data_IF_915295663041
#
_entry.id   IF_915295663041
#
_cell.length_a   1.000
_cell.length_b   1.000
_cell.length_c   1.000
_cell.angle_alpha   90.00
_cell.angle_beta   90.00
_cell.angle_gamma   90.00
#
_symmetry.space_group_name_H-M   'P 1'
#
loop_
_entity.id
_entity.type
_entity.pdbx_description
1 polymer ?
2 non-polymer ?
3 water ?
#
# COMPACT_ATOMS: atom_id res chain seq x y z
N UNK A 30 -30.06 -10.35 8.05
CA UNK A 30 -30.40 -11.43 7.13
C UNK A 30 -30.03 -12.80 7.72
N UNK A 31 -29.11 -13.49 7.09
CA UNK A 31 -28.66 -14.80 7.58
C UNK A 31 -27.52 -14.62 8.58
N UNK A 32 -26.48 -15.45 8.46
CA UNK A 32 -25.32 -15.34 9.33
C UNK A 32 -24.07 -15.89 8.65
N UNK A 33 -22.91 -15.44 9.12
CA UNK A 33 -21.63 -15.79 8.51
C UNK A 33 -21.25 -17.25 8.70
N UNK A 34 -21.20 -17.68 9.96
CA UNK A 34 -20.78 -19.05 10.28
C UNK A 34 -21.60 -20.09 9.53
N UNK A 35 -22.81 -19.70 9.10
CA UNK A 35 -23.68 -20.61 8.38
C UNK A 35 -23.09 -21.02 7.03
N UNK A 36 -22.24 -20.16 6.47
CA UNK A 36 -21.67 -20.40 5.16
C UNK A 36 -20.16 -20.49 5.14
N UNK A 37 -19.52 -20.13 6.25
CA UNK A 37 -18.06 -20.13 6.31
C UNK A 37 -17.54 -20.87 7.53
N UNK A 38 -16.39 -21.52 7.35
CA UNK A 38 -15.71 -22.23 8.44
C UNK A 38 -14.44 -21.48 8.80
N UNK A 39 -14.40 -20.90 10.00
CA UNK A 39 -13.26 -20.12 10.44
C UNK A 39 -12.03 -21.00 10.63
N UNK A 40 -10.87 -20.47 10.26
CA UNK A 40 -9.60 -21.17 10.46
C UNK A 40 -8.63 -20.28 11.24
N UNK A 41 -7.34 -20.48 11.04
CA UNK A 41 -6.33 -19.72 11.79
C UNK A 41 -6.38 -18.24 11.45
N UNK A 42 -5.73 -17.43 12.29
CA UNK A 42 -5.68 -15.99 12.09
C UNK A 42 -4.63 -15.61 11.05
N UNK A 43 -4.69 -14.37 10.60
CA UNK A 43 -3.72 -13.85 9.64
C UNK A 43 -3.04 -12.61 10.20
N UNK A 44 -3.84 -11.73 10.81
CA UNK A 44 -3.33 -10.51 11.41
C UNK A 44 -4.31 -9.92 12.40
N UNK A 45 -3.90 -9.85 13.66
CA UNK A 45 -4.78 -9.34 14.72
C UNK A 45 -4.48 -7.87 15.02
N UNK A 46 -5.47 -7.02 14.78
CA UNK A 46 -5.33 -5.60 15.06
C UNK A 46 -6.07 -5.23 16.32
N UNK A 47 -5.88 -3.98 16.78
CA UNK A 47 -6.53 -3.50 17.99
C UNK A 47 -8.03 -3.38 17.80
N UNK A 48 -8.44 -3.00 16.59
CA UNK A 48 -9.85 -2.77 16.29
C UNK A 48 -10.46 -3.90 15.47
N UNK A 49 -9.66 -4.44 14.54
CA UNK A 49 -10.15 -5.47 13.65
C UNK A 49 -9.33 -6.74 13.78
N UNK A 50 -9.74 -7.79 13.06
CA UNK A 50 -9.04 -9.06 13.05
C UNK A 50 -9.25 -9.74 11.70
N UNK A 51 -8.23 -10.45 11.23
CA UNK A 51 -8.33 -11.14 9.95
C UNK A 51 -7.99 -12.63 10.11
N UNK A 52 -8.90 -13.49 9.66
CA UNK A 52 -8.72 -14.93 9.77
C UNK A 52 -9.01 -15.60 8.44
N UNK A 53 -8.42 -16.77 8.23
CA UNK A 53 -8.69 -17.57 7.04
C UNK A 53 -9.98 -18.35 7.24
N UNK A 54 -10.83 -18.35 6.22
CA UNK A 54 -12.09 -19.08 6.27
C UNK A 54 -12.34 -19.83 4.96
N UNK A 55 -13.25 -20.79 5.00
CA UNK A 55 -13.54 -21.62 3.83
C UNK A 55 -15.04 -21.66 3.54
N UNK A 56 -15.43 -21.23 2.35
CA UNK A 56 -16.81 -21.28 1.92
C UNK A 56 -17.28 -22.73 1.86
N UNK A 57 -18.03 -23.14 2.87
CA UNK A 57 -18.45 -24.53 3.00
C UNK A 57 -18.95 -25.13 1.69
N UNK A 58 -19.86 -24.41 1.03
CA UNK A 58 -20.51 -24.93 -0.17
C UNK A 58 -19.53 -25.22 -1.30
N UNK A 59 -18.50 -24.40 -1.43
CA UNK A 59 -17.57 -24.50 -2.56
C UNK A 59 -16.19 -24.99 -2.14
N UNK A 60 -15.94 -25.02 -0.84
CA UNK A 60 -14.64 -25.42 -0.31
C UNK A 60 -13.53 -24.46 -0.70
N UNK A 61 -13.90 -23.33 -1.29
CA UNK A 61 -12.92 -22.32 -1.68
C UNK A 61 -12.61 -21.41 -0.51
N UNK A 62 -11.34 -21.34 -0.13
CA UNK A 62 -10.91 -20.56 1.02
C UNK A 62 -10.82 -19.08 0.69
N UNK A 63 -11.02 -18.24 1.70
CA UNK A 63 -10.94 -16.80 1.55
C UNK A 63 -10.35 -16.18 2.81
N UNK A 64 -10.40 -14.85 2.88
CA UNK A 64 -9.98 -14.13 4.07
C UNK A 64 -11.16 -13.31 4.59
N UNK A 65 -11.42 -13.40 5.88
CA UNK A 65 -12.53 -12.66 6.49
C UNK A 65 -12.03 -11.70 7.57
N UNK A 66 -12.40 -10.44 7.44
CA UNK A 66 -12.02 -9.43 8.41
C UNK A 66 -13.16 -9.16 9.38
N UNK A 67 -12.91 -9.37 10.66
CA UNK A 67 -13.90 -9.14 11.69
C UNK A 67 -13.64 -7.82 12.41
N UNK A 68 -14.50 -6.84 12.18
CA UNK A 68 -14.34 -5.52 12.78
C UNK A 68 -15.33 -5.32 13.93
N UNK A 69 -14.81 -4.85 15.06
CA UNK A 69 -15.63 -4.58 16.24
C UNK A 69 -16.32 -3.22 16.09
N UNK A 70 -17.58 -3.25 15.69
CA UNK A 70 -18.36 -2.03 15.47
C UNK A 70 -18.30 -1.09 16.67
N UNK A 71 -18.25 -1.67 17.86
CA UNK A 71 -18.24 -0.88 19.09
C UNK A 71 -16.95 -0.08 19.25
N UNK A 72 -15.90 -0.52 18.56
CA UNK A 72 -14.60 0.14 18.65
C UNK A 72 -14.33 1.01 17.42
N UNK A 73 -14.88 0.61 16.28
CA UNK A 73 -14.64 1.35 15.04
C UNK A 73 -15.82 1.18 14.08
N UNK A 74 -16.08 2.22 13.29
CA UNK A 74 -17.13 2.17 12.28
C UNK A 74 -16.55 1.76 10.95
N UNK A 75 -16.89 0.54 10.48
CA UNK A 75 -16.30 -0.01 9.24
C UNK A 75 -17.03 0.43 7.97
N UNK A 76 -17.98 1.34 8.08
CA UNK A 76 -18.73 1.80 6.91
C UNK A 76 -17.80 2.29 5.82
N UNK A 77 -17.12 3.40 6.10
CA UNK A 77 -16.21 4.02 5.14
C UNK A 77 -15.40 2.97 4.36
N UNK A 78 -14.78 2.06 5.10
CA UNK A 78 -13.91 1.05 4.50
C UNK A 78 -14.66 0.16 3.52
N UNK A 79 -15.81 -0.36 3.94
CA UNK A 79 -16.59 -1.27 3.11
C UNK A 79 -17.11 -0.56 1.86
N UNK A 80 -17.65 0.64 2.04
CA UNK A 80 -18.15 1.42 0.92
C UNK A 80 -17.09 1.49 -0.18
N UNK A 81 -15.84 1.67 0.23
CA UNK A 81 -14.74 1.75 -0.71
C UNK A 81 -14.45 0.38 -1.32
N UNK A 82 -14.56 -0.67 -0.52
CA UNK A 82 -14.33 -2.03 -0.99
C UNK A 82 -15.40 -2.46 -1.97
N UNK A 83 -16.62 -1.96 -1.78
CA UNK A 83 -17.73 -2.31 -2.65
C UNK A 83 -17.58 -1.65 -4.01
N UNK A 84 -17.18 -0.39 -4.02
CA UNK A 84 -17.11 0.39 -5.24
C UNK A 84 -15.86 0.08 -6.05
N UNK A 85 -14.70 0.20 -5.42
CA UNK A 85 -13.43 0.09 -6.13
C UNK A 85 -12.78 -1.28 -5.97
N UNK A 86 -13.41 -2.16 -5.20
CA UNK A 86 -12.90 -3.50 -5.00
C UNK A 86 -12.90 -4.30 -6.29
N UNK A 87 -13.57 -3.77 -7.30
CA UNK A 87 -13.66 -4.42 -8.60
C UNK A 87 -12.34 -4.29 -9.36
N UNK A 88 -11.52 -3.33 -8.97
CA UNK A 88 -10.24 -3.11 -9.61
C UNK A 88 -9.36 -4.36 -9.47
N UNK A 89 -8.75 -4.79 -10.58
CA UNK A 89 -7.98 -6.05 -10.60
C UNK A 89 -6.87 -6.08 -9.56
N UNK A 90 -6.22 -4.94 -9.34
CA UNK A 90 -5.14 -4.84 -8.37
C UNK A 90 -5.59 -4.28 -7.03
N UNK A 91 -6.86 -4.51 -6.69
CA UNK A 91 -7.39 -4.16 -5.38
C UNK A 91 -8.12 -5.35 -4.80
N UNK A 92 -7.72 -5.74 -3.59
CA UNK A 92 -8.34 -6.89 -2.94
C UNK A 92 -9.86 -6.81 -3.10
N UNK A 93 -10.46 -7.90 -3.59
CA UNK A 93 -11.87 -7.91 -3.92
C UNK A 93 -12.73 -8.39 -2.76
N UNK A 94 -13.91 -7.77 -2.63
CA UNK A 94 -14.87 -8.18 -1.62
C UNK A 94 -15.78 -9.25 -2.20
N UNK A 95 -15.96 -10.35 -1.48
CA UNK A 95 -16.74 -11.48 -1.98
C UNK A 95 -18.03 -11.69 -1.22
N UNK A 96 -18.13 -11.14 -0.02
CA UNK A 96 -19.33 -11.30 0.80
C UNK A 96 -19.20 -10.49 2.09
N UNK A 97 -20.33 -10.25 2.75
CA UNK A 97 -20.34 -9.48 4.00
C UNK A 97 -21.45 -9.97 4.92
N UNK A 98 -21.23 -9.80 6.23
CA UNK A 98 -22.23 -10.15 7.22
C UNK A 98 -22.24 -9.14 8.36
N UNK A 99 -23.23 -9.26 9.24
CA UNK A 99 -23.36 -8.33 10.35
C UNK A 99 -24.36 -8.87 11.37
N UNK A 100 -23.85 -9.51 12.42
CA UNK A 100 -24.71 -10.06 13.47
C UNK A 100 -24.97 -9.01 14.55
N UNK A 101 -24.89 -7.74 14.18
CA UNK A 101 -25.16 -6.66 15.09
C UNK A 101 -23.92 -6.16 15.81
N UNK A 102 -23.16 -7.09 16.38
CA UNK A 102 -21.99 -6.74 17.19
C UNK A 102 -20.77 -6.49 16.31
N UNK A 103 -20.43 -7.46 15.48
CA UNK A 103 -19.27 -7.34 14.60
C UNK A 103 -19.70 -7.30 13.14
N UNK A 104 -18.74 -7.05 12.25
CA UNK A 104 -18.98 -7.07 10.82
C UNK A 104 -17.94 -7.94 10.13
N UNK A 105 -18.39 -8.96 9.41
CA UNK A 105 -17.50 -9.89 8.75
C UNK A 105 -17.33 -9.52 7.28
N UNK A 106 -16.12 -9.12 6.91
CA UNK A 106 -15.83 -8.72 5.54
C UNK A 106 -15.06 -9.82 4.82
N UNK A 107 -15.77 -10.64 4.04
CA UNK A 107 -15.17 -11.75 3.33
C UNK A 107 -14.47 -11.27 2.06
N UNK A 108 -13.15 -11.19 2.10
CA UNK A 108 -12.37 -10.75 0.95
C UNK A 108 -11.54 -11.91 0.42
N UNK A 109 -10.85 -11.69 -0.70
CA UNK A 109 -10.03 -12.73 -1.31
C UNK A 109 -8.73 -12.92 -0.53
N UNK A 110 -8.33 -14.18 -0.36
CA UNK A 110 -7.11 -14.51 0.35
C UNK A 110 -5.89 -14.29 -0.55
N UNK A 111 -4.75 -14.02 0.06
CA UNK A 111 -3.52 -13.77 -0.69
C UNK A 111 -2.52 -14.91 -0.53
N UNK A 112 -2.46 -15.78 -1.54
CA UNK A 112 -1.55 -16.92 -1.50
C UNK A 112 -0.20 -16.58 -2.11
N UNK A 113 0.28 -15.36 -1.87
CA UNK A 113 1.55 -14.92 -2.41
C UNK A 113 2.40 -14.14 -1.43
N UNK A 114 1.90 -13.96 -0.22
CA UNK A 114 2.62 -13.23 0.81
C UNK A 114 2.88 -11.78 0.45
N UNK A 115 3.67 -11.11 1.27
CA UNK A 115 4.01 -9.70 1.07
C UNK A 115 4.80 -9.52 -0.21
N UNK A 116 4.40 -8.52 -1.00
CA UNK A 116 5.03 -8.26 -2.29
C UNK A 116 6.50 -7.88 -2.12
N UNK A 117 6.78 -6.97 -1.20
CA UNK A 117 8.15 -6.50 -1.00
C UNK A 117 9.06 -7.63 -0.56
N UNK A 118 8.69 -8.28 0.53
CA UNK A 118 9.52 -9.35 1.09
C UNK A 118 9.85 -10.40 0.02
N UNK A 119 8.82 -10.84 -0.70
CA UNK A 119 9.01 -11.82 -1.76
C UNK A 119 10.05 -11.35 -2.75
N UNK A 120 9.94 -10.10 -3.18
CA UNK A 120 10.87 -9.52 -4.14
C UNK A 120 12.28 -9.41 -3.55
N UNK A 121 12.37 -8.96 -2.30
CA UNK A 121 13.66 -8.85 -1.62
C UNK A 121 14.33 -10.21 -1.53
N UNK A 122 13.54 -11.28 -1.57
CA UNK A 122 14.07 -12.63 -1.51
C UNK A 122 14.31 -13.21 -2.91
N UNK A 123 14.40 -12.33 -3.90
CA UNK A 123 14.79 -12.72 -5.25
C UNK A 123 16.16 -12.14 -5.56
N UNK A 124 17.20 -12.94 -5.34
CA UNK A 124 18.58 -12.47 -5.46
C UNK A 124 18.91 -11.92 -6.83
N UNK A 125 18.17 -12.33 -7.85
CA UNK A 125 18.45 -11.92 -9.22
C UNK A 125 17.43 -10.92 -9.75
N UNK A 126 16.59 -10.39 -8.87
CA UNK A 126 15.57 -9.42 -9.27
C UNK A 126 16.20 -8.31 -10.10
N UNK A 127 15.73 -8.15 -11.33
CA UNK A 127 16.28 -7.13 -12.23
C UNK A 127 15.69 -5.75 -11.92
N UNK A 128 16.12 -4.76 -12.69
CA UNK A 128 15.65 -3.40 -12.50
C UNK A 128 14.42 -3.14 -13.36
N UNK A 129 14.25 -3.94 -14.40
CA UNK A 129 13.11 -3.82 -15.28
C UNK A 129 11.83 -4.26 -14.57
N UNK A 130 11.94 -5.30 -13.76
CA UNK A 130 10.78 -5.83 -13.04
C UNK A 130 10.28 -4.84 -12.00
N UNK A 131 11.20 -4.04 -11.46
CA UNK A 131 10.83 -3.00 -10.52
C UNK A 131 9.85 -2.03 -11.19
N UNK A 132 10.24 -1.54 -12.36
CA UNK A 132 9.40 -0.64 -13.14
C UNK A 132 8.04 -1.28 -13.39
N UNK A 133 8.05 -2.57 -13.70
CA UNK A 133 6.82 -3.31 -13.97
C UNK A 133 5.91 -3.30 -12.74
N UNK A 134 6.44 -3.76 -11.61
CA UNK A 134 5.66 -3.83 -10.37
C UNK A 134 5.17 -2.44 -9.96
N UNK A 135 6.09 -1.50 -9.84
CA UNK A 135 5.75 -0.16 -9.39
C UNK A 135 4.68 0.46 -10.30
N UNK A 136 4.76 0.17 -11.59
CA UNK A 136 3.77 0.66 -12.54
C UNK A 136 2.39 0.15 -12.18
N UNK A 137 2.26 -1.15 -12.01
CA UNK A 137 0.98 -1.77 -11.67
C UNK A 137 0.43 -1.19 -10.37
N UNK A 138 1.29 -1.05 -9.37
CA UNK A 138 0.89 -0.48 -8.09
C UNK A 138 0.48 0.98 -8.26
N UNK A 139 1.27 1.72 -9.04
CA UNK A 139 1.02 3.13 -9.26
C UNK A 139 -0.29 3.33 -10.03
N UNK A 140 -0.45 2.58 -11.13
CA UNK A 140 -1.66 2.65 -11.92
C UNK A 140 -2.91 2.53 -11.04
N UNK A 141 -2.80 1.74 -9.98
CA UNK A 141 -3.91 1.52 -9.07
C UNK A 141 -4.17 2.75 -8.20
N UNK A 142 -3.10 3.33 -7.68
CA UNK A 142 -3.23 4.50 -6.81
C UNK A 142 -3.76 5.70 -7.58
N UNK A 143 -3.32 5.85 -8.83
CA UNK A 143 -3.77 6.94 -9.68
C UNK A 143 -5.29 6.92 -9.79
N UNK A 144 -5.83 5.74 -10.02
CA UNK A 144 -7.28 5.56 -10.12
C UNK A 144 -7.95 6.00 -8.83
N UNK A 145 -7.44 5.51 -7.70
CA UNK A 145 -8.00 5.84 -6.40
C UNK A 145 -8.00 7.35 -6.16
N UNK A 146 -6.83 7.98 -6.28
CA UNK A 146 -6.73 9.42 -6.13
C UNK A 146 -7.68 10.13 -7.09
N UNK A 147 -7.76 9.61 -8.31
CA UNK A 147 -8.61 10.19 -9.34
C UNK A 147 -10.07 10.16 -8.91
N UNK A 148 -10.44 9.13 -8.14
CA UNK A 148 -11.81 9.00 -7.66
C UNK A 148 -12.00 9.71 -6.33
N UNK A 149 -10.95 10.36 -5.86
CA UNK A 149 -11.00 11.08 -4.60
C UNK A 149 -10.82 10.17 -3.39
N UNK A 150 -9.97 9.16 -3.54
CA UNK A 150 -9.70 8.23 -2.46
C UNK A 150 -8.20 8.18 -2.14
N UNK A 151 -7.89 8.17 -0.85
CA UNK A 151 -6.50 8.06 -0.40
C UNK A 151 -6.35 6.92 0.60
N UNK A 152 -5.30 6.11 0.42
CA UNK A 152 -5.09 4.94 1.25
C UNK A 152 -4.70 5.33 2.68
N UNK A 153 -3.77 6.27 2.79
CA UNK A 153 -3.36 6.79 4.09
C UNK A 153 -2.68 5.72 4.95
N UNK A 154 -2.30 4.61 4.33
CA UNK A 154 -1.63 3.53 5.04
C UNK A 154 -1.06 2.55 4.01
N UNK A 155 -0.42 3.11 3.00
CA UNK A 155 0.07 2.31 1.87
C UNK A 155 1.45 1.74 2.16
N UNK A 156 1.59 1.08 3.31
CA UNK A 156 2.87 0.48 3.70
C UNK A 156 3.04 -0.89 3.07
N UNK A 157 4.30 -1.34 2.92
CA UNK A 157 4.65 -2.58 2.23
C UNK A 157 3.88 -3.81 2.68
N UNK A 158 3.61 -3.91 3.98
CA UNK A 158 2.90 -5.07 4.52
C UNK A 158 1.48 -5.17 3.97
N UNK A 159 0.96 -4.07 3.44
CA UNK A 159 -0.39 -4.05 2.90
C UNK A 159 -0.43 -4.20 1.38
N UNK A 160 0.65 -4.73 0.81
CA UNK A 160 0.70 -5.00 -0.62
C UNK A 160 1.16 -6.44 -0.84
N UNK A 161 0.20 -7.31 -1.12
CA UNK A 161 0.47 -8.74 -1.19
C UNK A 161 0.24 -9.28 -2.60
N UNK A 162 0.71 -10.51 -2.83
CA UNK A 162 0.43 -11.23 -4.06
C UNK A 162 -0.74 -12.17 -3.84
N UNK A 163 -1.71 -12.14 -4.76
CA UNK A 163 -2.88 -13.02 -4.64
C UNK A 163 -2.47 -14.47 -4.80
N UNK A 164 -1.43 -14.71 -5.60
CA UNK A 164 -0.91 -16.06 -5.80
C UNK A 164 0.59 -16.03 -6.04
N UNK A 165 1.17 -17.20 -6.33
CA UNK A 165 2.60 -17.31 -6.55
C UNK A 165 2.93 -17.32 -8.04
N UNK A 166 2.08 -16.68 -8.84
CA UNK A 166 2.28 -16.63 -10.28
C UNK A 166 3.47 -15.74 -10.63
N UNK A 167 3.74 -14.77 -9.77
CA UNK A 167 4.85 -13.87 -9.97
C UNK A 167 4.49 -12.65 -10.80
N UNK A 168 3.65 -12.87 -11.82
CA UNK A 168 3.24 -11.77 -12.71
C UNK A 168 2.47 -10.69 -11.96
N UNK A 169 2.75 -9.41 -12.28
CA UNK A 169 2.14 -8.26 -11.62
C UNK A 169 0.61 -8.30 -11.58
N UNK A 170 0.00 -9.09 -12.47
CA UNK A 170 -1.46 -9.22 -12.49
C UNK A 170 -1.98 -9.76 -11.16
N UNK A 171 -1.08 -10.35 -10.39
CA UNK A 171 -1.45 -10.97 -9.12
C UNK A 171 -1.17 -10.06 -7.92
N UNK A 172 -0.94 -8.78 -8.19
CA UNK A 172 -0.69 -7.81 -7.13
C UNK A 172 -2.01 -7.28 -6.58
N UNK A 173 -2.06 -7.07 -5.27
CA UNK A 173 -3.27 -6.60 -4.61
C UNK A 173 -2.96 -5.61 -3.50
N UNK A 174 -3.63 -4.46 -3.54
CA UNK A 174 -3.56 -3.49 -2.45
C UNK A 174 -4.66 -3.80 -1.46
N UNK A 175 -4.32 -3.91 -0.18
CA UNK A 175 -5.26 -4.40 0.82
C UNK A 175 -5.38 -3.49 2.04
N UNK A 176 -6.21 -3.91 2.98
CA UNK A 176 -6.43 -3.17 4.22
C UNK A 176 -6.67 -1.68 3.98
N UNK A 177 -7.93 -1.34 3.69
CA UNK A 177 -8.33 0.05 3.50
C UNK A 177 -8.95 0.60 4.78
N UNK A 178 -8.45 0.13 5.92
CA UNK A 178 -8.98 0.53 7.22
C UNK A 178 -8.69 1.98 7.53
N UNK A 179 -7.86 2.62 6.72
CA UNK A 179 -7.53 4.03 6.91
C UNK A 179 -7.79 4.85 5.66
N UNK A 180 -8.44 4.23 4.68
CA UNK A 180 -8.80 4.93 3.44
C UNK A 180 -9.74 6.09 3.75
N UNK A 181 -9.90 7.00 2.79
CA UNK A 181 -10.72 8.17 3.00
C UNK A 181 -11.26 8.71 1.68
N UNK A 182 -12.59 8.75 1.55
CA UNK A 182 -13.23 9.27 0.35
C UNK A 182 -13.40 10.77 0.44
N UNK A 183 -12.91 11.47 -0.58
CA UNK A 183 -13.07 12.92 -0.68
C UNK A 183 -14.54 13.28 -0.87
N UNK A 184 -15.14 13.90 0.13
CA UNK A 184 -16.55 14.28 0.07
C UNK A 184 -16.77 15.73 0.47
N UNK A 185 -18.02 16.18 0.34
CA UNK A 185 -18.40 17.54 0.69
C UNK A 185 -18.94 17.60 2.11
N UNK A 186 -19.69 18.65 2.42
CA UNK A 186 -20.26 18.80 3.76
C UNK A 186 -21.51 17.96 3.93
N UNK A 187 -22.34 17.90 2.88
CA UNK A 187 -23.60 17.19 2.94
C UNK A 187 -23.46 15.71 2.56
N UNK A 188 -22.42 15.06 3.08
CA UNK A 188 -22.19 13.65 2.84
C UNK A 188 -22.15 13.30 1.37
N UNK A 189 -21.74 14.26 0.54
CA UNK A 189 -21.66 14.04 -0.89
C UNK A 189 -20.24 13.75 -1.35
N UNK A 190 -20.06 12.59 -1.97
CA UNK A 190 -18.76 12.17 -2.48
C UNK A 190 -18.32 13.08 -3.62
N UNK A 191 -17.04 13.43 -3.63
CA UNK A 191 -16.52 14.37 -4.62
C UNK A 191 -15.29 13.81 -5.31
N UNK A 192 -14.95 14.40 -6.46
CA UNK A 192 -13.75 14.00 -7.19
C UNK A 192 -12.82 15.19 -7.32
N UNK A 193 -11.52 14.93 -7.50
CA UNK A 193 -10.50 15.99 -7.57
C UNK A 193 -10.75 17.03 -8.65
N UNK A 194 -11.76 16.82 -9.49
CA UNK A 194 -12.08 17.76 -10.55
C UNK A 194 -13.24 18.67 -10.16
N UNK A 195 -14.39 18.05 -9.88
CA UNK A 195 -15.59 18.80 -9.53
C UNK A 195 -15.43 19.48 -8.17
N UNK A 196 -15.22 20.79 -8.20
CA UNK A 196 -15.08 21.57 -6.97
C UNK A 196 -16.17 22.63 -6.89
N UNK A 197 -17.11 22.59 -7.83
CA UNK A 197 -18.20 23.55 -7.87
C UNK A 197 -19.11 23.40 -6.66
N UNK A 198 -18.94 22.30 -5.93
CA UNK A 198 -19.71 22.06 -4.71
C UNK A 198 -18.91 22.50 -3.49
N UNK A 199 -19.57 22.52 -2.33
CA UNK A 199 -18.92 22.99 -1.10
C UNK A 199 -18.00 21.93 -0.51
N UNK A 200 -16.69 22.15 -0.67
CA UNK A 200 -15.69 21.30 -0.06
C UNK A 200 -14.70 22.15 0.72
N UNK A 201 -14.74 22.04 2.04
CA UNK A 201 -13.89 22.83 2.91
C UNK A 201 -12.42 22.71 2.50
N UNK A 202 -11.74 23.85 2.36
CA UNK A 202 -10.32 23.89 1.97
C UNK A 202 -9.44 23.04 2.88
N UNK A 203 -9.62 23.16 4.20
CA UNK A 203 -8.81 22.40 5.14
C UNK A 203 -9.02 20.90 4.95
N UNK A 204 -10.19 20.52 4.45
CA UNK A 204 -10.48 19.12 4.15
C UNK A 204 -9.86 18.76 2.79
N UNK A 205 -9.91 19.71 1.87
CA UNK A 205 -9.30 19.52 0.55
C UNK A 205 -7.79 19.58 0.67
N UNK A 206 -7.30 20.36 1.63
CA UNK A 206 -5.87 20.53 1.84
C UNK A 206 -5.22 19.23 2.30
N UNK A 207 -5.85 18.57 3.26
CA UNK A 207 -5.32 17.32 3.79
C UNK A 207 -5.35 16.21 2.75
N UNK A 208 -6.32 16.30 1.84
CA UNK A 208 -6.40 15.35 0.74
C UNK A 208 -5.18 15.49 -0.16
N UNK A 209 -4.78 16.74 -0.42
CA UNK A 209 -3.59 17.01 -1.21
C UNK A 209 -2.35 16.45 -0.54
N UNK A 210 -2.39 16.36 0.78
CA UNK A 210 -1.28 15.81 1.54
C UNK A 210 -1.31 14.28 1.52
N UNK A 211 -2.46 13.72 1.89
CA UNK A 211 -2.63 12.27 1.93
C UNK A 211 -2.31 11.63 0.60
N UNK A 212 -2.64 12.32 -0.48
CA UNK A 212 -2.33 11.83 -1.83
C UNK A 212 -0.82 11.69 -1.97
N UNK A 213 -0.10 12.80 -1.80
CA UNK A 213 1.35 12.79 -1.90
C UNK A 213 1.96 11.92 -0.80
N UNK A 214 1.20 11.72 0.27
CA UNK A 214 1.66 10.88 1.38
C UNK A 214 1.69 9.43 0.94
N UNK A 215 0.67 9.02 0.18
CA UNK A 215 0.63 7.68 -0.38
C UNK A 215 1.80 7.48 -1.34
N UNK A 216 2.08 8.51 -2.13
CA UNK A 216 3.20 8.47 -3.06
C UNK A 216 4.50 8.25 -2.29
N UNK A 217 4.70 9.06 -1.25
CA UNK A 217 5.87 8.95 -0.41
C UNK A 217 6.12 7.50 -0.02
N UNK A 218 5.06 6.81 0.38
CA UNK A 218 5.16 5.41 0.78
C UNK A 218 5.64 4.56 -0.38
N UNK A 219 5.14 4.84 -1.57
CA UNK A 219 5.56 4.11 -2.77
C UNK A 219 7.03 4.39 -3.05
N UNK A 220 7.47 5.60 -2.73
CA UNK A 220 8.87 5.95 -2.86
C UNK A 220 9.72 5.04 -2.00
N UNK A 221 9.28 4.84 -0.76
CA UNK A 221 9.97 3.96 0.16
C UNK A 221 10.02 2.54 -0.41
N UNK A 222 8.88 2.06 -0.88
CA UNK A 222 8.80 0.74 -1.49
C UNK A 222 9.84 0.60 -2.59
N UNK A 223 9.83 1.53 -3.52
CA UNK A 223 10.78 1.52 -4.63
C UNK A 223 12.21 1.49 -4.11
N UNK A 224 12.55 2.45 -3.25
CA UNK A 224 13.88 2.55 -2.69
C UNK A 224 14.34 1.21 -2.15
N UNK A 225 13.46 0.53 -1.42
CA UNK A 225 13.80 -0.73 -0.79
C UNK A 225 14.04 -1.83 -1.84
N UNK A 226 13.19 -1.87 -2.86
CA UNK A 226 13.32 -2.89 -3.90
C UNK A 226 14.65 -2.77 -4.63
N UNK A 227 15.04 -1.53 -4.94
CA UNK A 227 16.25 -1.28 -5.71
C UNK A 227 17.50 -1.69 -4.95
N UNK A 228 17.58 -1.31 -3.68
CA UNK A 228 18.78 -1.50 -2.88
C UNK A 228 18.70 -2.71 -1.96
N UNK A 229 17.54 -2.91 -1.36
CA UNK A 229 17.34 -4.00 -0.43
C UNK A 229 17.39 -3.53 1.01
N UNK A 230 17.17 -2.25 1.23
CA UNK A 230 17.12 -1.69 2.58
C UNK A 230 16.33 -0.39 2.63
N UNK A 231 15.83 -0.07 3.82
CA UNK A 231 14.99 1.11 4.02
C UNK A 231 15.81 2.38 3.97
N UNK A 232 15.26 3.43 3.34
CA UNK A 232 15.98 4.71 3.17
C UNK A 232 16.12 5.52 4.46
N UNK A 233 15.23 5.32 5.42
CA UNK A 233 15.27 6.09 6.66
C UNK A 233 15.38 5.22 7.91
N UNK A 234 15.37 3.90 7.72
CA UNK A 234 15.47 2.97 8.84
C UNK A 234 16.51 1.90 8.58
N UNK A 235 17.17 1.45 9.64
CA UNK A 235 18.21 0.42 9.54
C UNK A 235 17.71 -0.93 10.04
N UNK A 236 16.94 -0.90 11.12
CA UNK A 236 16.41 -2.12 11.71
C UNK A 236 15.24 -1.82 12.62
N UNK A 237 14.73 -2.85 13.31
CA UNK A 237 13.58 -2.70 14.21
C UNK A 237 13.94 -1.95 15.49
N UNK A 238 15.22 -1.78 15.76
CA UNK A 238 15.67 -1.11 16.98
C UNK A 238 16.12 0.32 16.71
N UNK A 239 15.42 1.01 15.83
CA UNK A 239 15.71 2.40 15.53
C UNK A 239 14.70 3.31 16.23
N UNK A 240 15.21 4.20 17.08
CA UNK A 240 14.35 5.11 17.82
C UNK A 240 13.49 5.92 16.86
N UNK A 241 12.20 6.11 17.19
CA UNK A 241 11.30 6.88 16.34
C UNK A 241 11.84 8.27 16.04
N UNK A 242 12.61 8.83 16.97
CA UNK A 242 13.15 10.18 16.81
C UNK A 242 14.17 10.23 15.67
N UNK A 243 15.15 9.33 15.71
CA UNK A 243 16.21 9.33 14.69
C UNK A 243 15.63 9.02 13.32
N UNK A 244 14.62 8.17 13.27
CA UNK A 244 13.95 7.86 12.01
C UNK A 244 13.30 9.12 11.46
N UNK A 245 12.51 9.79 12.29
CA UNK A 245 11.86 11.04 11.90
C UNK A 245 12.90 12.10 11.59
N UNK A 246 13.99 12.09 12.34
CA UNK A 246 15.08 13.02 12.11
C UNK A 246 15.60 12.87 10.69
N UNK A 247 15.75 11.62 10.25
CA UNK A 247 16.21 11.33 8.90
C UNK A 247 15.19 11.82 7.88
N UNK A 248 13.94 11.39 8.05
CA UNK A 248 12.87 11.82 7.17
C UNK A 248 12.81 13.34 7.14
N UNK A 249 13.07 13.96 8.27
CA UNK A 249 13.00 15.41 8.39
C UNK A 249 14.14 16.12 7.70
N UNK A 250 15.25 15.41 7.50
CA UNK A 250 16.42 16.00 6.86
C UNK A 250 16.21 16.17 5.36
N UNK A 251 15.35 15.33 4.80
CA UNK A 251 15.03 15.41 3.38
C UNK A 251 16.02 14.67 2.50
N UNK A 252 17.30 14.70 2.88
CA UNK A 252 18.34 14.04 2.12
C UNK A 252 18.45 12.56 2.48
N UNK A 253 18.89 11.75 1.51
CA UNK A 253 19.01 10.32 1.72
C UNK A 253 19.94 9.71 0.66
N UNK A 254 20.87 8.87 1.11
CA UNK A 254 21.86 8.29 0.22
C UNK A 254 21.21 7.62 -0.99
N UNK A 255 21.48 8.17 -2.17
CA UNK A 255 21.01 7.58 -3.42
C UNK A 255 22.18 7.10 -4.26
N UNK A 256 23.32 6.86 -3.61
CA UNK A 256 24.51 6.42 -4.31
C UNK A 256 25.48 5.73 -3.36
N UNK A 257 26.40 4.97 -3.92
CA UNK A 257 27.38 4.24 -3.13
C UNK A 257 26.89 2.85 -2.76
N UNK A 258 27.81 1.89 -2.81
CA UNK A 258 27.49 0.52 -2.45
C UNK A 258 26.48 -0.12 -3.39
N UNK A 259 25.24 -0.18 -2.93
CA UNK A 259 24.18 -0.87 -3.68
C UNK A 259 23.59 0.00 -4.78
N UNK A 260 23.78 1.32 -4.68
CA UNK A 260 23.27 2.24 -5.68
C UNK A 260 24.19 2.36 -6.88
N UNK A 261 25.43 1.88 -6.74
CA UNK A 261 26.42 1.99 -7.80
C UNK A 261 25.91 1.48 -9.15
N UNK A 262 25.23 0.33 -9.14
CA UNK A 262 24.82 -0.33 -10.37
C UNK A 262 23.38 0.02 -10.76
N UNK A 263 22.80 1.01 -10.11
CA UNK A 263 21.42 1.41 -10.40
C UNK A 263 21.38 2.57 -11.40
N UNK A 264 20.40 2.52 -12.30
CA UNK A 264 20.25 3.55 -13.33
C UNK A 264 20.06 4.93 -12.71
N UNK A 265 20.60 5.95 -13.36
CA UNK A 265 20.38 7.32 -12.94
C UNK A 265 18.92 7.71 -13.17
N UNK A 266 18.31 7.08 -14.18
CA UNK A 266 16.90 7.30 -14.45
C UNK A 266 16.07 6.84 -13.25
N UNK A 267 16.41 5.67 -12.73
CA UNK A 267 15.72 5.12 -11.58
C UNK A 267 15.94 5.99 -10.35
N UNK A 268 17.18 6.40 -10.14
CA UNK A 268 17.53 7.24 -8.99
C UNK A 268 16.79 8.58 -9.05
N UNK A 269 16.64 9.11 -10.25
CA UNK A 269 15.94 10.37 -10.45
C UNK A 269 14.49 10.26 -9.95
N UNK A 270 13.84 9.16 -10.28
CA UNK A 270 12.46 8.95 -9.90
C UNK A 270 12.31 8.90 -8.38
N UNK A 271 13.16 8.11 -7.74
CA UNK A 271 13.09 7.92 -6.30
C UNK A 271 13.21 9.27 -5.57
N UNK A 272 14.18 10.07 -5.99
CA UNK A 272 14.43 11.36 -5.34
C UNK A 272 13.20 12.27 -5.39
N UNK A 273 12.35 12.08 -6.41
CA UNK A 273 11.18 12.92 -6.58
C UNK A 273 9.95 12.34 -5.87
N UNK A 274 10.00 11.05 -5.57
CA UNK A 274 8.92 10.41 -4.83
C UNK A 274 9.11 10.63 -3.33
N UNK A 275 10.36 10.63 -2.90
CA UNK A 275 10.69 10.86 -1.50
C UNK A 275 10.99 12.33 -1.25
N UNK A 276 10.54 13.19 -2.16
CA UNK A 276 10.78 14.62 -2.05
C UNK A 276 10.17 15.15 -0.75
N UNK A 277 11.01 15.77 0.08
CA UNK A 277 10.60 16.23 1.40
C UNK A 277 9.36 17.11 1.35
N UNK A 278 9.34 18.05 0.41
CA UNK A 278 8.19 18.95 0.26
C UNK A 278 7.12 18.28 -0.60
N UNK A 279 5.98 17.94 0.00
CA UNK A 279 4.91 17.26 -0.72
C UNK A 279 4.39 18.06 -1.92
N UNK A 280 4.50 19.38 -1.84
CA UNK A 280 4.07 20.23 -2.95
C UNK A 280 4.95 20.01 -4.18
N UNK A 281 6.24 19.76 -3.93
CA UNK A 281 7.19 19.52 -5.01
C UNK A 281 7.39 18.02 -5.24
N UNK A 282 6.52 17.21 -4.64
CA UNK A 282 6.60 15.77 -4.77
C UNK A 282 5.74 15.29 -5.94
N UNK A 283 6.23 14.30 -6.67
CA UNK A 283 5.51 13.79 -7.84
C UNK A 283 4.16 13.22 -7.46
N UNK A 284 3.18 13.39 -8.34
CA UNK A 284 1.87 12.80 -8.16
C UNK A 284 1.83 11.47 -8.89
N UNK A 285 0.87 10.62 -8.51
CA UNK A 285 0.73 9.31 -9.14
C UNK A 285 0.82 9.44 -10.66
N UNK A 286 0.09 10.40 -11.21
CA UNK A 286 0.06 10.62 -12.65
C UNK A 286 1.45 10.98 -13.17
N UNK A 287 2.08 11.97 -12.55
CA UNK A 287 3.40 12.43 -12.96
C UNK A 287 4.41 11.28 -12.92
N UNK A 288 4.30 10.44 -11.89
CA UNK A 288 5.18 9.29 -11.75
C UNK A 288 5.04 8.37 -12.95
N UNK A 289 3.79 8.21 -13.41
CA UNK A 289 3.51 7.31 -14.53
C UNK A 289 4.06 7.86 -15.84
N UNK A 290 4.24 9.17 -15.91
CA UNK A 290 4.78 9.80 -17.11
C UNK A 290 6.31 9.81 -17.09
N UNK A 291 6.88 9.36 -15.98
CA UNK A 291 8.33 9.32 -15.81
C UNK A 291 8.96 8.29 -16.75
N UNK A 292 10.12 8.62 -17.34
CA UNK A 292 10.78 7.74 -18.33
C UNK A 292 11.13 6.36 -17.80
N UNK A 293 11.47 6.27 -16.52
CA UNK A 293 11.80 4.97 -15.92
C UNK A 293 10.60 4.03 -15.97
N UNK A 294 9.40 4.60 -16.02
CA UNK A 294 8.18 3.81 -16.11
C UNK A 294 7.74 3.71 -17.57
N UNK A 295 7.90 4.81 -18.31
CA UNK A 295 7.53 4.84 -19.72
C UNK A 295 8.46 3.98 -20.54
N UNK A 296 9.75 4.33 -20.55
CA UNK A 296 10.74 3.61 -21.33
C UNK A 296 11.34 2.45 -20.52
N UNK A 297 10.46 1.58 -20.05
CA UNK A 297 10.87 0.45 -19.23
C UNK A 297 11.69 -0.56 -20.04
N UNK A 298 11.37 -0.67 -21.33
CA UNK A 298 12.04 -1.64 -22.19
C UNK A 298 13.53 -1.34 -22.34
N UNK A 299 13.94 -0.16 -21.87
CA UNK A 299 15.34 0.23 -21.95
C UNK A 299 16.03 0.06 -20.60
N UNK A 300 15.40 -0.69 -19.70
CA UNK A 300 15.95 -0.92 -18.37
C UNK A 300 16.69 -2.26 -18.33
N UNK A 301 17.66 -2.39 -17.42
CA UNK A 301 18.49 -3.60 -17.29
C UNK A 301 17.67 -4.83 -16.94
N UNK A 302 18.14 -6.00 -17.37
CA UNK A 302 17.49 -7.26 -17.04
C UNK A 302 18.39 -8.16 -16.20
N UNK A 303 19.62 -7.72 -15.97
CA UNK A 303 20.53 -8.47 -15.11
C UNK A 303 20.25 -8.20 -13.64
N UNK A 304 20.68 -9.10 -12.78
CA UNK A 304 20.42 -8.99 -11.34
C UNK A 304 20.91 -7.67 -10.79
N UNK A 305 20.28 -7.22 -9.72
CA UNK A 305 20.70 -6.00 -9.02
C UNK A 305 21.69 -6.36 -7.92
N UNK A 306 22.47 -5.38 -7.49
CA UNK A 306 23.37 -5.55 -6.36
C UNK A 306 22.71 -5.01 -5.10
N UNK A 307 22.03 -5.90 -4.37
CA UNK A 307 21.25 -5.48 -3.20
C UNK A 307 21.74 -6.16 -1.93
N UNK A 308 21.22 -5.69 -0.80
CA UNK A 308 21.47 -6.32 0.49
C UNK A 308 20.46 -7.44 0.70
N UNK A 309 20.93 -8.56 1.24
CA UNK A 309 20.06 -9.70 1.48
C UNK A 309 19.68 -9.80 2.95
N UNK A 310 18.81 -8.90 3.39
CA UNK A 310 18.35 -8.88 4.78
C UNK A 310 16.86 -8.57 4.82
N UNK A 311 16.04 -9.46 4.25
CA UNK A 311 14.59 -9.26 4.16
C UNK A 311 13.94 -9.04 5.51
N UNK A 312 14.30 -9.86 6.51
CA UNK A 312 13.72 -9.74 7.83
C UNK A 312 14.13 -8.43 8.49
N UNK A 313 15.41 -8.09 8.38
CA UNK A 313 15.91 -6.85 8.94
C UNK A 313 15.12 -5.67 8.37
N UNK A 314 14.92 -5.68 7.06
CA UNK A 314 14.15 -4.64 6.40
C UNK A 314 12.73 -4.58 6.97
N UNK A 315 12.14 -5.75 7.22
CA UNK A 315 10.79 -5.84 7.77
C UNK A 315 10.69 -5.05 9.08
N UNK A 316 11.70 -5.20 9.93
CA UNK A 316 11.74 -4.49 11.19
C UNK A 316 11.93 -3.00 11.00
N UNK A 317 12.93 -2.65 10.20
CA UNK A 317 13.21 -1.26 9.88
C UNK A 317 11.99 -0.61 9.26
N UNK A 318 11.30 -1.36 8.42
CA UNK A 318 10.09 -0.88 7.75
C UNK A 318 9.02 -0.57 8.78
N UNK A 319 8.73 -1.54 9.63
CA UNK A 319 7.75 -1.38 10.69
C UNK A 319 8.19 -0.30 11.67
N UNK A 320 9.50 -0.19 11.86
CA UNK A 320 10.06 0.80 12.78
C UNK A 320 9.77 2.21 12.29
N UNK A 321 9.59 2.38 10.98
CA UNK A 321 9.31 3.68 10.40
C UNK A 321 7.85 4.07 10.58
N UNK A 322 6.96 3.36 9.91
CA UNK A 322 5.53 3.67 9.95
C UNK A 322 5.03 3.79 11.39
N UNK A 323 5.63 3.05 12.30
CA UNK A 323 5.28 3.13 13.72
C UNK A 323 5.55 4.54 14.24
N UNK A 324 6.70 5.08 13.89
CA UNK A 324 7.10 6.41 14.32
C UNK A 324 6.19 7.48 13.76
N UNK A 325 5.66 7.24 12.57
CA UNK A 325 4.75 8.18 11.91
C UNK A 325 3.36 8.10 12.53
N UNK A 326 2.94 6.88 12.89
CA UNK A 326 1.60 6.67 13.41
C UNK A 326 1.54 6.76 14.95
N UNK A 327 2.58 7.33 15.55
CA UNK A 327 2.65 7.44 17.00
C UNK A 327 1.61 8.43 17.51
N UNK A 328 1.05 9.24 16.60
CA UNK A 328 -0.01 10.17 16.94
C UNK A 328 -1.29 9.87 16.17
N UNK A 329 -1.65 8.59 16.13
CA UNK A 329 -2.85 8.15 15.42
C UNK A 329 -3.69 7.26 16.32
#
# INVERSE_FOLDING_TARGET
AHHHHHHVDDDDKMQTVGVHSIVQQLHRNSIQFTDGYEVKEDIGVGSYSVCKRCIHKATNMEFAVKIIDKSKRDPTEEIEILLRYGQHPNIITLKDVYDDGKYVYVVMELMKGGELLDKILRQKFFSEREASAVLFTITKTVEYLHAQGVVHRDLKPSNILYVDESGNPESIRICDFGFAKQLRAENGLLMTPCYTANFVAPEVLERQGYDAACDIWSLGVLLYTMLTGYTPFANGPDDTPEEILARIGSGKFSLSGGYWNSVSDTAKDLVSKMLHVDPHQRLTAALVLRHPWIVHWDQLPQYQLNRQDAPHLVKGAMAATYSALNRNQSPVLEPVGRSTLAQRRGIKKITSTAL
#
